data_IF_377359428637
#
_entry.id   IF_377359428637
#
_cell.length_a   1.000
_cell.length_b   1.000
_cell.length_c   1.000
_cell.angle_alpha   90.00
_cell.angle_beta   90.00
_cell.angle_gamma   90.00
#
_symmetry.space_group_name_H-M   'P 1'
#
loop_
_entity.id
_entity.type
_entity.pdbx_description
1 polymer ?
#
# COMPACT_ATOMS: atom_id res chain seq x y z
N UNK A 1 22.98 -0.67 -3.27
CA UNK A 1 21.22 -0.35 -2.38
C UNK A 1 21.87 -0.45 -1.30
N UNK A 2 21.48 0.06 -0.13
CA UNK A 2 21.52 -0.03 1.67
C UNK A 2 20.03 -0.13 1.50
N UNK A 3 19.76 -1.70 1.57
CA UNK A 3 18.31 -2.17 1.80
C UNK A 3 18.30 -1.66 2.88
N UNK A 4 17.05 -0.45 3.47
CA UNK A 4 16.25 0.20 4.43
C UNK A 4 15.81 -1.06 5.11
N UNK A 5 16.45 -1.95 6.25
CA UNK A 5 15.98 -2.94 6.77
C UNK A 5 14.81 -2.19 8.03
N UNK A 6 14.19 -1.18 7.69
CA UNK A 6 13.46 -0.76 9.02
C UNK A 6 12.04 -0.63 8.44
N UNK A 7 11.32 -1.59 9.73
CA UNK A 7 9.60 -1.37 9.41
C UNK A 7 9.12 -0.63 9.24
N UNK A 8 8.29 0.00 7.90
CA UNK A 8 7.04 1.05 7.84
C UNK A 8 5.98 1.03 8.49
N UNK A 9 5.71 1.58 9.53
CA UNK A 9 4.37 1.47 10.65
C UNK A 9 3.53 2.94 10.61
N UNK A 10 2.39 2.85 9.78
CA UNK A 10 1.56 4.06 9.46
C UNK A 10 0.23 3.75 10.95
N UNK A 11 0.29 4.83 11.43
CA UNK A 11 -0.70 5.39 12.25
C UNK A 11 -1.74 6.18 11.60
N UNK A 12 -3.46 6.01 12.44
CA UNK A 12 -3.97 7.14 12.39
C UNK A 12 -3.25 8.66 12.54
N UNK A 13 -3.90 9.64 11.70
CA UNK A 13 -3.20 10.59 11.92
C UNK A 13 -2.95 11.77 13.72
N UNK A 14 -4.83 11.09 14.28
CA UNK A 14 -4.61 11.42 15.29
C UNK A 14 -3.92 11.04 16.31
N UNK A 15 -3.14 10.39 16.28
CA UNK A 15 -2.15 9.22 17.22
C UNK A 15 -0.51 9.72 17.17
N UNK A 16 0.05 9.53 17.60
CA UNK A 16 1.52 9.45 17.70
C UNK A 16 2.35 8.72 16.85
N UNK A 17 3.05 8.98 15.79
CA UNK A 17 3.60 7.87 15.07
C UNK A 17 5.27 7.17 16.15
N UNK A 18 4.56 5.65 16.30
CA UNK A 18 6.16 4.84 16.42
C UNK A 18 7.29 5.05 16.57
N UNK A 19 7.79 5.36 17.88
CA UNK A 19 9.44 5.57 17.71
C UNK A 19 10.00 4.64 18.42
N UNK A 20 10.55 3.51 17.65
CA UNK A 20 11.82 2.92 17.73
C UNK A 20 12.73 2.35 16.78
N UNK A 21 13.84 1.89 17.41
CA UNK A 21 15.08 1.23 16.21
C UNK A 21 14.60 0.55 15.26
N UNK A 22 14.85 0.81 14.30
CA UNK A 22 14.19 -0.65 13.02
C UNK A 22 12.58 -0.21 12.74
N UNK A 23 12.02 1.01 13.26
CA UNK A 23 10.69 1.45 12.86
C UNK A 23 10.96 2.49 11.90
N UNK A 24 9.88 3.04 11.03
CA UNK A 24 9.79 4.02 10.06
C UNK A 24 8.39 4.44 10.50
N UNK A 25 8.07 5.20 11.40
CA UNK A 25 6.76 5.87 11.86
C UNK A 25 5.61 6.88 10.95
N UNK A 26 4.89 6.44 10.37
CA UNK A 26 4.29 7.49 9.39
C UNK A 26 3.00 7.83 9.74
N UNK A 27 2.30 8.99 9.42
CA UNK A 27 1.16 9.02 9.59
C UNK A 27 0.20 9.54 8.85
N UNK A 28 -1.05 9.05 8.71
CA UNK A 28 -1.93 9.18 7.52
C UNK A 28 -3.68 9.35 8.11
N UNK A 29 -4.54 9.87 7.50
CA UNK A 29 -6.01 8.91 7.17
C UNK A 29 -5.87 8.00 6.70
N UNK A 30 -6.22 7.08 7.29
CA UNK A 30 -6.50 5.44 6.54
C UNK A 30 -8.24 5.10 7.01
N UNK A 31 -8.88 4.83 5.96
CA UNK A 31 -10.08 4.43 5.30
C UNK A 31 -9.89 2.91 6.29
N UNK A 32 -10.97 2.60 6.77
CA UNK A 32 -11.34 1.27 7.45
C UNK A 32 -10.88 0.38 5.96
N UNK A 33 -11.32 0.46 5.09
CA UNK A 33 -10.60 -0.47 3.74
C UNK A 33 -9.30 0.07 3.14
N UNK A 34 -8.45 0.48 3.89
CA UNK A 34 -7.40 0.46 3.56
C UNK A 34 -6.60 -0.10 3.98
N UNK A 35 -7.17 -1.09 5.14
CA UNK A 35 -6.78 -1.88 5.99
C UNK A 35 -7.34 -3.29 6.08
N UNK A 36 -5.81 -4.23 5.48
CA UNK A 36 -6.05 -5.55 5.45
C UNK A 36 -5.75 -6.39 6.91
N UNK A 37 -6.33 -7.65 7.42
CA UNK A 37 -5.23 -8.54 8.19
C UNK A 37 -4.81 -9.53 7.69
N UNK A 38 -3.58 -10.24 8.36
CA UNK A 38 -3.01 -10.85 7.53
C UNK A 38 -2.34 -11.86 9.40
N UNK A 39 -2.60 -12.91 9.70
CA UNK A 39 -2.15 -13.04 10.84
C UNK A 39 -2.14 -13.16 11.86
N UNK A 40 -3.28 -12.23 11.93
CA UNK A 40 -3.74 -11.12 13.36
C UNK A 40 -2.88 -9.79 13.20
N UNK A 41 -2.25 -9.78 12.07
CA UNK A 41 -1.65 -8.39 12.06
C UNK A 41 -1.95 -7.64 11.17
N UNK A 42 -2.41 -6.20 11.12
CA UNK A 42 -2.88 -5.03 10.50
C UNK A 42 -1.74 -4.57 9.18
N UNK A 43 -2.25 -4.75 8.22
CA UNK A 43 -1.33 -4.52 6.90
C UNK A 43 -2.37 -3.12 6.72
N UNK A 44 -1.62 -2.62 5.37
CA UNK A 44 -2.30 -1.58 4.72
C UNK A 44 -2.65 -2.74 3.36
N UNK A 45 -4.01 -2.15 3.09
CA UNK A 45 -3.74 -2.83 1.78
C UNK A 45 -3.49 -2.84 0.64
N UNK A 46 -3.03 -4.06 -0.40
CA UNK A 46 -2.70 -4.01 -1.65
C UNK A 46 -3.06 -2.49 -2.14
N UNK A 47 -3.95 -1.93 -2.67
CA UNK A 47 -4.15 -0.67 -3.25
C UNK A 47 -3.44 0.70 -2.62
N UNK A 48 -3.65 0.17 -1.05
CA UNK A 48 -3.47 1.32 0.21
C UNK A 48 -1.56 1.32 -0.57
N UNK A 49 -0.98 0.22 -0.17
CA UNK A 49 0.29 0.18 -0.43
C UNK A 49 0.97 0.39 -1.76
N UNK A 50 0.20 0.07 -2.76
CA UNK A 50 0.47 0.90 -4.31
C UNK A 50 0.76 2.28 -4.20
N UNK A 51 -0.50 2.91 -3.30
CA UNK A 51 -0.05 4.65 -3.21
C UNK A 51 0.98 4.95 -2.47
N UNK A 52 1.00 4.15 -1.30
CA UNK A 52 2.61 4.63 -0.49
C UNK A 52 3.66 4.59 -1.19
N UNK A 53 3.76 3.06 -1.81
CA UNK A 53 4.81 3.09 -3.04
C UNK A 53 4.73 4.49 -3.46
N UNK A 54 3.94 5.45 -4.21
CA UNK A 54 4.40 6.19 -5.47
C UNK A 54 5.21 7.18 -4.96
N UNK A 55 5.57 8.04 -3.61
CA UNK A 55 6.57 8.91 -3.51
C UNK A 55 7.81 7.74 -3.25
N UNK A 56 8.15 6.23 -3.03
CA UNK A 56 9.70 5.92 -3.15
C UNK A 56 9.93 5.18 -4.12
N UNK A 57 9.09 4.81 -5.18
CA UNK A 57 9.09 4.38 -6.31
C UNK A 57 9.01 5.07 -7.84
N UNK A 58 9.99 4.80 -8.79
CA UNK A 58 9.76 5.63 -10.36
C UNK A 58 8.73 4.91 -10.75
N UNK A 59 8.06 5.30 -11.82
CA UNK A 59 6.78 5.63 -12.45
C UNK A 59 7.03 4.03 -12.95
N UNK A 60 7.82 3.67 -13.55
CA UNK A 60 7.72 2.38 -14.37
C UNK A 60 7.94 1.43 -13.42
N UNK A 61 8.43 1.32 -12.19
CA UNK A 61 8.27 0.18 -11.07
C UNK A 61 6.79 0.51 -10.63
N UNK A 62 5.78 0.99 -10.24
CA UNK A 62 4.79 1.65 -10.00
C UNK A 62 3.72 1.12 -11.00
N UNK A 63 4.06 1.51 -12.22
CA UNK A 63 2.98 0.96 -13.35
C UNK A 63 3.28 -0.90 -13.35
N UNK A 64 4.28 -1.13 -13.38
CA UNK A 64 4.43 -2.97 -12.37
C UNK A 64 3.76 -3.61 -11.55
N UNK A 65 3.41 -2.86 -10.69
CA UNK A 65 3.04 -3.36 -9.26
C UNK A 65 1.48 -2.88 -9.93
N UNK A 66 1.13 -1.49 -9.98
CA UNK A 66 -0.11 -1.21 -10.97
C UNK A 66 -0.40 -3.09 -12.00
N UNK A 67 -0.29 -2.88 -12.93
CA UNK A 67 -0.19 -4.08 -13.67
C UNK A 67 -0.49 -5.73 -13.15
N UNK A 68 0.32 -5.86 -11.67
CA UNK A 68 0.15 -6.76 -11.36
C UNK A 68 -1.25 -6.90 -9.98
N UNK A 69 -1.79 -5.94 -9.65
CA UNK A 69 -2.62 -5.50 -8.87
C UNK A 69 -3.53 -6.55 -10.39
N UNK A 70 -4.18 -5.41 -10.99
CA UNK A 70 -5.23 -5.63 -12.30
C UNK A 70 -5.43 -6.64 -13.41
N UNK A 71 -4.17 -7.17 -13.16
CA UNK A 71 -4.27 -8.66 -14.33
C UNK A 71 -5.03 -9.59 -14.01
N UNK A 72 -5.60 -10.64 -14.39
CA UNK A 72 -6.42 -11.84 -14.39
C UNK A 72 -5.00 -12.80 -13.80
N UNK A 73 -4.93 -13.55 -12.95
CA UNK A 73 -3.96 -14.78 -12.34
C UNK A 73 -3.99 -15.35 -13.49
N UNK A 74 -3.04 -16.87 -13.31
CA UNK A 74 -2.99 -17.95 -13.72
C UNK A 74 -3.31 -18.87 -12.68
N UNK A 75 -4.47 -18.87 -12.37
CA UNK A 75 -5.09 -19.46 -11.13
C UNK A 75 -4.19 -20.80 -10.65
N UNK A 76 -3.69 -22.17 -11.55
CA UNK A 76 -2.97 -22.81 -10.96
C UNK A 76 -1.46 -22.58 -10.47
N UNK A 77 -1.16 -21.36 -10.57
CA UNK A 77 0.26 -21.03 -10.31
C UNK A 77 0.47 -19.97 -8.86
N UNK A 78 -1.12 -19.60 -8.89
CA UNK A 78 -1.21 -18.25 -8.35
C UNK A 78 -2.27 -18.43 -6.72
N UNK A 79 -2.74 -19.39 -6.87
CA UNK A 79 -4.03 -19.79 -5.91
C UNK A 79 -5.01 -18.57 -5.66
N UNK A 80 -5.20 -17.75 -7.16
CA UNK A 80 -6.87 -17.13 -6.87
C UNK A 80 -7.55 -17.13 -8.50
N UNK A 81 -8.37 -16.57 -8.92
CA UNK A 81 -9.22 -16.90 -9.47
C UNK A 81 -9.18 -15.47 -10.09
N UNK A 82 -9.53 -13.78 -9.28
CA UNK A 82 -9.78 -12.67 -9.98
C UNK A 82 -8.72 -11.79 -9.61
N UNK A 83 -8.79 -10.81 -10.26
CA UNK A 83 -7.11 -9.25 -9.69
C UNK A 83 -7.44 -9.17 -8.36
N UNK A 84 -6.36 -8.62 -7.87
CA UNK A 84 -6.14 -7.82 -6.54
C UNK A 84 -7.23 -6.77 -7.14
N UNK A 85 -7.26 -6.06 -7.59
CA UNK A 85 -7.89 -4.89 -7.85
C UNK A 85 -8.41 -4.33 -9.34
N UNK A 86 -9.27 -3.42 -9.39
CA UNK A 86 -9.56 -2.99 -10.75
C UNK A 86 -8.65 -1.75 -10.89
N UNK A 87 -8.89 -1.35 -12.38
CA UNK A 87 -8.71 -0.19 -12.78
C UNK A 87 -9.23 1.36 -11.94
N UNK A 88 -10.47 1.21 -11.99
CA UNK A 88 -11.50 1.78 -11.30
C UNK A 88 -10.74 2.41 -9.72
N UNK A 89 -10.71 0.69 -9.34
CA UNK A 89 -10.64 1.16 -7.56
C UNK A 89 -8.82 1.99 -7.69
N UNK A 90 -7.77 1.71 -8.36
CA UNK A 90 -6.82 2.33 -8.36
C UNK A 90 -7.12 3.76 -9.07
N UNK A 91 -7.97 4.24 -9.54
CA UNK A 91 -8.28 5.43 -9.34
C UNK A 91 -9.24 6.39 -8.55
N UNK A 92 -9.90 5.62 -8.20
CA UNK A 92 -10.42 5.70 -6.57
C UNK A 92 -9.65 6.50 -6.12
N UNK A 93 -9.19 5.67 -5.13
CA UNK A 93 -7.66 5.21 -4.32
C UNK A 93 -6.95 6.73 -3.98
N UNK A 94 -6.26 7.10 -5.60
CA UNK A 94 -6.04 8.25 -5.72
C UNK A 94 -7.05 9.45 -5.66
N UNK A 95 -7.63 9.82 -6.01
CA UNK A 95 -9.19 10.78 -6.12
C UNK A 95 -9.30 10.74 -4.21
N UNK A 96 -9.36 9.88 -3.54
CA UNK A 96 -9.64 9.86 -1.91
C UNK A 96 -8.49 10.40 -1.56
N UNK A 97 -7.47 10.02 -2.11
CA UNK A 97 -6.08 10.93 -1.66
C UNK A 97 -5.48 12.12 -1.74
N UNK A 98 -6.19 12.96 -3.46
CA UNK A 98 -5.87 14.18 -4.15
C UNK A 98 -6.28 14.91 -2.57
N UNK A 99 -4.38 15.51 -2.90
CA UNK A 99 -4.26 16.84 -2.19
C UNK A 99 -2.80 16.45 -1.23
N UNK A 100 -3.02 15.36 -0.53
CA UNK A 100 -1.64 14.00 0.17
C UNK A 100 -0.58 14.23 -0.93
N UNK A 101 0.42 15.46 -0.79
CA UNK A 101 1.63 15.95 -1.35
C UNK A 101 2.39 14.32 0.22
N UNK A 102 2.93 13.40 -0.36
CA UNK A 102 3.41 12.57 0.41
C UNK A 102 4.11 12.96 1.59
N UNK A 103 3.84 12.07 2.83
CA UNK A 103 4.39 12.73 4.42
C UNK A 103 4.81 13.97 4.42
#
# INVERSE_FOLDING_TARGET
MDSDDSTHVTRPRHLNAPRRRGVMGHRANLAPDEIDELDGVALTSRLKTWLDLAYLLPVIDLVVIGDHLVRFPRAVFEGRDGPFATTAELTEIIKSHRGKRGE
#
